data_IF_836491701512
#
_entry.id   IF_836491701512
#
_cell.length_a   1.000
_cell.length_b   1.000
_cell.length_c   1.000
_cell.angle_alpha   90.00
_cell.angle_beta   90.00
_cell.angle_gamma   90.00
#
_symmetry.space_group_name_H-M   'P 1'
#
loop_
_entity.id
_entity.type
_entity.pdbx_description
1 polymer ?
#
# COMPACT_ATOMS: atom_id res chain seq x y z
N UNK A 1 -45.77 -1.91 -3.69
CA UNK A 1 -45.95 -1.15 -4.07
C UNK A 1 -45.09 0.25 -4.62
N UNK A 2 -43.87 0.64 -3.56
CA UNK A 2 -43.16 1.60 -3.91
C UNK A 2 -42.00 1.03 -4.39
N UNK A 3 -41.28 -0.07 -4.84
CA UNK A 3 -40.49 -0.53 -5.85
C UNK A 3 -40.99 -0.59 -7.33
N UNK A 4 -42.22 -0.53 -7.15
CA UNK A 4 -42.70 -0.35 -8.84
C UNK A 4 -42.78 1.24 -9.39
N UNK A 5 -43.20 1.71 -8.19
CA UNK A 5 -43.45 3.26 -8.87
C UNK A 5 -41.83 3.99 -8.92
N UNK A 6 -40.62 3.51 -8.28
CA UNK A 6 -39.30 3.52 -8.40
C UNK A 6 -38.57 3.14 -9.96
N UNK A 7 -39.13 1.75 -10.43
CA UNK A 7 -39.05 1.61 -11.76
C UNK A 7 -39.53 2.50 -12.61
N UNK A 8 -40.70 2.98 -12.59
CA UNK A 8 -40.96 4.01 -13.60
C UNK A 8 -40.77 5.36 -13.59
N UNK A 9 -40.22 6.00 -12.03
CA UNK A 9 -39.37 6.83 -12.16
C UNK A 9 -38.04 6.72 -12.89
N UNK A 10 -37.43 5.81 -12.81
CA UNK A 10 -36.33 5.26 -13.14
C UNK A 10 -36.20 5.33 -15.09
N UNK A 11 -37.41 4.30 -15.43
CA UNK A 11 -37.84 4.45 -16.72
C UNK A 11 -37.66 6.09 -17.23
N UNK A 12 -38.45 6.73 -16.46
CA UNK A 12 -38.53 8.38 -17.37
C UNK A 12 -37.47 8.63 -17.37
N UNK A 13 -36.69 8.38 -16.09
CA UNK A 13 -35.08 9.37 -16.14
C UNK A 13 -34.55 8.93 -17.33
N UNK A 14 -34.29 7.47 -18.11
CA UNK A 14 -34.09 7.33 -19.27
C UNK A 14 -34.57 7.31 -20.20
N UNK A 15 -35.72 7.73 -20.41
CA UNK A 15 -36.49 8.54 -21.31
C UNK A 15 -35.81 9.78 -21.69
N UNK A 16 -35.80 10.85 -20.49
CA UNK A 16 -35.35 12.21 -20.51
C UNK A 16 -33.87 12.20 -21.33
N UNK A 17 -33.12 11.76 -20.24
CA UNK A 17 -31.42 11.62 -20.70
C UNK A 17 -31.46 11.31 -22.00
N UNK A 18 -32.23 10.55 -22.47
CA UNK A 18 -32.08 9.86 -24.20
C UNK A 18 -32.75 11.09 -24.80
N UNK A 19 -33.85 12.15 -24.47
CA UNK A 19 -34.01 13.37 -25.38
C UNK A 19 -33.09 14.44 -25.30
N UNK A 20 -32.56 14.37 -23.64
CA UNK A 20 -31.68 15.19 -23.37
C UNK A 20 -30.61 15.61 -24.45
N UNK A 21 -30.14 14.20 -24.56
CA UNK A 21 -28.82 13.80 -25.42
C UNK A 21 -29.61 13.62 -27.07
N UNK A 22 -30.34 13.50 -27.70
CA UNK A 22 -30.73 13.69 -28.85
C UNK A 22 -31.01 14.83 -29.26
N UNK A 23 -31.56 16.04 -28.45
CA UNK A 23 -31.81 17.54 -28.60
C UNK A 23 -30.45 18.17 -28.88
N UNK A 24 -29.74 17.98 -27.78
CA UNK A 24 -28.48 18.60 -27.76
C UNK A 24 -27.17 18.49 -28.32
N UNK A 25 -26.94 17.02 -28.66
CA UNK A 25 -26.31 16.19 -29.49
C UNK A 25 -25.50 15.24 -27.77
N UNK A 26 -24.57 16.03 -26.76
CA UNK A 26 -23.97 15.50 -25.73
C UNK A 26 -24.26 16.65 -24.26
N UNK A 27 -23.97 15.91 -23.13
CA UNK A 27 -24.12 16.31 -22.26
C UNK A 27 -22.66 17.33 -22.15
N UNK A 28 -22.08 17.80 -22.82
CA UNK A 28 -21.08 18.72 -22.75
C UNK A 28 -21.95 19.93 -23.29
N UNK A 29 -22.44 19.65 -24.56
CA UNK A 29 -23.37 20.84 -25.42
C UNK A 29 -24.54 21.13 -24.55
N UNK A 30 -25.31 20.93 -23.90
CA UNK A 30 -25.84 20.48 -22.88
C UNK A 30 -25.88 21.58 -22.08
N UNK A 31 -24.59 21.24 -21.36
CA UNK A 31 -23.55 22.68 -20.55
C UNK A 31 -23.44 23.48 -20.99
N UNK A 32 -22.97 24.03 -22.39
CA UNK A 32 -23.27 25.43 -22.92
C UNK A 32 -24.12 25.73 -23.22
N UNK A 33 -25.33 25.33 -23.41
CA UNK A 33 -26.70 26.29 -23.79
C UNK A 33 -27.34 26.14 -22.98
N UNK A 34 -27.06 25.43 -21.55
CA UNK A 34 -27.87 25.89 -20.02
C UNK A 34 -26.99 26.74 -18.87
N UNK A 35 -25.88 26.89 -19.71
CA UNK A 35 -24.73 27.74 -18.79
C UNK A 35 -25.36 28.42 -17.80
N UNK A 36 -26.59 29.34 -18.21
CA UNK A 36 -27.30 30.87 -17.23
C UNK A 36 -28.21 29.97 -16.28
N UNK A 37 -28.52 28.74 -16.19
CA UNK A 37 -29.43 28.32 -15.52
C UNK A 37 -28.52 27.49 -14.29
N UNK A 38 -27.08 27.60 -14.67
CA UNK A 38 -26.03 26.66 -13.79
C UNK A 38 -26.02 27.48 -12.71
N UNK A 39 -25.84 26.84 -11.28
CA UNK A 39 -25.42 27.74 -9.95
C UNK A 39 -23.80 27.86 -9.78
N UNK A 40 -23.32 28.63 -9.63
CA UNK A 40 -21.60 29.48 -9.88
C UNK A 40 -21.20 28.01 -9.67
N UNK A 41 -20.45 27.23 -10.10
CA UNK A 41 -19.38 26.69 -10.75
C UNK A 41 -19.74 24.83 -10.96
N UNK A 42 -20.94 24.89 -11.30
CA UNK A 42 -22.05 23.72 -12.15
C UNK A 42 -21.47 24.01 -13.38
N UNK A 43 -21.23 22.58 -13.65
CA UNK A 43 -21.60 22.11 -15.64
C UNK A 43 -23.11 22.18 -15.95
N UNK A 44 -23.66 21.41 -15.08
CA UNK A 44 -25.36 21.21 -15.09
C UNK A 44 -26.45 21.85 -14.01
N UNK A 45 -27.61 22.10 -14.65
CA UNK A 45 -28.56 22.65 -13.51
C UNK A 45 -29.13 21.11 -12.51
N UNK A 46 -29.03 21.30 -11.42
CA UNK A 46 -29.34 20.04 -10.36
C UNK A 46 -30.21 19.25 -10.81
N UNK A 47 -31.54 19.66 -11.40
CA UNK A 47 -32.54 18.81 -12.27
C UNK A 47 -31.78 17.68 -12.93
N UNK A 48 -31.58 18.51 -14.27
CA UNK A 48 -30.61 17.74 -15.10
C UNK A 48 -29.67 16.74 -14.79
N UNK A 49 -28.59 17.07 -14.05
CA UNK A 49 -27.64 16.24 -13.25
C UNK A 49 -28.35 15.26 -12.92
N UNK A 50 -29.05 15.16 -11.87
CA UNK A 50 -30.16 14.39 -11.04
C UNK A 50 -30.62 13.41 -11.75
N UNK A 51 -31.50 13.94 -13.39
CA UNK A 51 -31.86 12.99 -13.91
C UNK A 51 -30.77 11.96 -15.14
N UNK A 52 -30.10 12.72 -15.33
CA UNK A 52 -28.74 11.55 -16.28
C UNK A 52 -28.06 10.56 -15.27
N UNK A 53 -28.36 11.26 -13.68
CA UNK A 53 -28.09 9.90 -12.61
C UNK A 53 -28.69 8.70 -12.42
N UNK A 54 -29.73 8.81 -12.40
CA UNK A 54 -30.79 8.18 -12.04
C UNK A 54 -30.99 7.28 -13.55
N UNK A 55 -30.61 7.94 -14.74
CA UNK A 55 -30.76 6.75 -15.46
C UNK A 55 -29.80 5.93 -15.96
N UNK A 56 -28.64 6.22 -14.94
CA UNK A 56 -27.47 5.27 -15.15
C UNK A 56 -27.56 4.07 -13.65
N UNK A 57 -28.42 4.02 -13.32
CA UNK A 57 -29.08 3.05 -12.13
C UNK A 57 -29.44 1.69 -12.42
N UNK A 58 -30.26 1.78 -13.43
CA UNK A 58 -30.38 0.18 -14.05
C UNK A 58 -29.99 -0.26 -15.49
N UNK A 59 -29.77 -1.36 -15.78
CA UNK A 59 -29.83 -1.59 -17.21
C UNK A 59 -30.89 -0.83 -18.31
N UNK A 60 -30.12 -0.89 -19.36
CA UNK A 60 -30.46 0.04 -20.63
C UNK A 60 -29.74 -0.19 -22.02
N UNK A 61 -30.14 -0.14 -23.28
CA UNK A 61 -29.69 -0.18 -24.43
C UNK A 61 -28.40 0.90 -24.43
N UNK A 62 -29.09 2.22 -23.98
CA UNK A 62 -28.24 3.58 -24.06
C UNK A 62 -27.28 3.46 -22.92
N UNK A 63 -27.32 2.77 -21.80
CA UNK A 63 -26.50 2.74 -20.70
C UNK A 63 -25.15 3.59 -20.78
N UNK A 64 -24.52 2.23 -21.70
CA UNK A 64 -22.89 3.02 -21.86
C UNK A 64 -23.00 4.23 -22.52
N UNK A 65 -23.87 4.78 -23.40
CA UNK A 65 -23.34 6.20 -23.29
C UNK A 65 -23.60 6.80 -22.26
N UNK A 66 -24.94 6.67 -21.61
CA UNK A 66 -24.93 7.87 -20.54
C UNK A 66 -24.22 7.71 -19.52
N UNK A 67 -23.48 6.57 -19.36
CA UNK A 67 -22.12 6.89 -18.03
C UNK A 67 -21.09 6.98 -18.79
N UNK A 68 -20.99 7.26 -20.35
CA UNK A 68 -19.85 7.40 -20.94
C UNK A 68 -20.18 9.19 -21.09
N UNK A 69 -20.86 9.62 -21.07
CA UNK A 69 -21.31 11.49 -21.13
C UNK A 69 -20.79 11.68 -19.76
N UNK A 70 -21.23 10.81 -18.89
CA UNK A 70 -20.61 11.68 -17.41
C UNK A 70 -19.75 11.03 -16.78
N UNK A 71 -18.61 10.22 -18.15
CA UNK A 71 -17.27 10.42 -17.84
C UNK A 71 -16.72 11.39 -18.34
N UNK A 72 -17.43 11.62 -19.15
CA UNK A 72 -16.90 12.80 -20.26
C UNK A 72 -16.61 13.99 -19.73
N UNK A 73 -17.76 14.60 -18.44
CA UNK A 73 -17.72 15.73 -18.20
C UNK A 73 -17.27 15.48 -16.72
N UNK A 74 -17.19 14.67 -16.01
CA UNK A 74 -16.86 14.69 -14.72
C UNK A 74 -15.79 13.81 -13.86
N UNK A 75 -15.15 13.12 -14.78
CA UNK A 75 -13.62 12.25 -14.43
C UNK A 75 -12.72 13.02 -13.86
N UNK A 76 -12.54 14.01 -14.64
CA UNK A 76 -11.16 14.67 -14.74
C UNK A 76 -11.55 16.10 -13.53
N UNK A 77 -12.40 15.67 -12.86
CA UNK A 77 -12.59 17.12 -11.46
C UNK A 77 -12.02 16.19 -10.49
N UNK A 78 -11.13 16.86 -9.82
CA UNK A 78 -10.46 16.60 -8.42
C UNK A 78 -10.96 17.21 -7.55
N UNK A 79 -11.66 17.83 -7.46
CA UNK A 79 -12.08 18.55 -5.97
C UNK A 79 -13.60 19.46 -6.94
N UNK A 80 -14.14 20.41 -6.05
CA UNK A 80 -15.47 20.94 -6.06
C UNK A 80 -16.68 20.42 -5.85
N UNK A 81 -17.72 21.48 -5.07
CA UNK A 81 -19.12 20.88 -4.57
C UNK A 81 -19.80 19.75 -5.70
N UNK A 82 -19.81 20.27 -7.06
CA UNK A 82 -20.87 19.22 -7.81
C UNK A 82 -19.78 17.92 -8.54
N UNK A 83 -18.46 17.44 -8.18
CA UNK A 83 -17.98 16.12 -8.13
C UNK A 83 -18.52 15.88 -7.33
N UNK A 84 -18.26 16.57 -5.96
CA UNK A 84 -18.51 15.76 -4.00
C UNK A 84 -20.40 15.85 -4.76
N UNK A 85 -20.78 16.33 -5.14
CA UNK A 85 -22.69 15.67 -5.59
C UNK A 85 -22.78 14.04 -6.17
N UNK A 86 -21.64 14.29 -7.48
CA UNK A 86 -21.87 13.22 -8.45
C UNK A 86 -21.45 11.85 -7.34
N UNK A 87 -20.25 12.34 -6.86
CA UNK A 87 -19.55 11.15 -5.85
C UNK A 87 -20.62 10.34 -5.10
N UNK A 88 -20.97 11.48 -3.99
CA UNK A 88 -21.78 11.14 -2.97
C UNK A 88 -23.23 10.60 -3.38
N UNK A 89 -23.70 11.02 -4.22
CA UNK A 89 -24.72 10.87 -4.72
C UNK A 89 -24.70 9.15 -5.43
N UNK A 90 -24.05 8.50 -6.52
CA UNK A 90 -23.65 7.32 -6.67
C UNK A 90 -23.38 6.35 -5.94
N UNK A 91 -22.53 6.44 -4.62
CA UNK A 91 -21.76 6.06 -3.11
C UNK A 91 -23.17 6.00 -2.15
N UNK A 92 -24.23 6.68 -1.99
CA UNK A 92 -25.14 7.18 -0.94
C UNK A 92 -26.56 6.35 -1.46
N UNK A 93 -27.20 7.21 -2.75
CA UNK A 93 -28.21 6.97 -3.01
C UNK A 93 -28.72 5.17 -2.87
N UNK A 94 -29.73 5.01 -2.20
CA UNK A 94 -30.64 3.59 -1.92
C UNK A 94 -30.75 3.09 -3.22
N UNK A 95 -31.36 3.69 -4.04
CA UNK A 95 -31.56 3.50 -5.76
C UNK A 95 -30.60 2.09 -5.95
N UNK A 96 -29.15 2.45 -6.04
CA UNK A 96 -28.04 1.84 -6.63
C UNK A 96 -28.07 0.21 -5.34
N UNK A 97 -28.38 0.52 -4.25
CA UNK A 97 -28.74 -0.68 -3.35
C UNK A 97 -29.68 -2.05 -4.19
N UNK A 98 -30.88 -1.27 -4.27
CA UNK A 98 -32.33 -1.82 -4.50
C UNK A 98 -32.68 -2.35 -5.77
N UNK A 99 -31.99 -2.02 -6.68
CA UNK A 99 -31.67 -2.61 -8.06
C UNK A 99 -30.48 -3.77 -8.39
N UNK A 100 -30.35 -4.65 -9.07
CA UNK A 100 -29.47 -5.30 -9.55
C UNK A 100 -28.65 -4.31 -10.48
N UNK A 101 -27.24 -4.44 -10.06
CA UNK A 101 -26.32 -3.76 -11.03
C UNK A 101 -26.19 -4.08 -12.13
N UNK A 102 -25.91 -3.22 -12.99
CA UNK A 102 -25.55 -4.19 -14.63
C UNK A 102 -24.31 -4.40 -14.72
N UNK A 103 -24.05 -5.41 -15.32
CA UNK A 103 -22.95 -6.14 -15.51
C UNK A 103 -21.80 -5.54 -16.61
N UNK A 104 -20.39 -5.21 -16.01
CA UNK A 104 -19.35 -4.61 -16.83
C UNK A 104 -18.99 -5.35 -18.20
N UNK A 105 -18.76 -6.65 -17.98
CA UNK A 105 -18.76 -7.81 -18.72
C UNK A 105 -19.88 -8.50 -18.24
N UNK A 106 -20.58 -8.75 -19.92
CA UNK A 106 -22.10 -9.59 -19.96
C UNK A 106 -21.46 -10.96 -19.50
N UNK A 107 -22.51 -11.82 -18.81
CA UNK A 107 -22.35 -13.16 -18.59
C UNK A 107 -22.20 -14.22 -20.70
N UNK A 108 -21.96 -13.74 -21.11
CA UNK A 108 -21.44 -14.07 -22.62
C UNK A 108 -19.68 -13.51 -22.73
N UNK A 109 -19.23 -12.91 -21.71
CA UNK A 109 -17.65 -13.03 -21.29
C UNK A 109 -17.17 -11.38 -22.51
N UNK A 110 -18.26 -11.05 -23.02
CA UNK A 110 -18.11 -9.77 -23.79
C UNK A 110 -18.39 -8.28 -22.53
N UNK A 111 -17.42 -7.19 -23.32
CA UNK A 111 -17.47 -6.32 -22.43
C UNK A 111 -18.54 -5.13 -23.05
N UNK A 112 -19.56 -5.12 -22.27
CA UNK A 112 -20.67 -3.97 -22.29
C UNK A 112 -20.53 -2.99 -22.06
N UNK A 113 -19.69 -2.28 -21.25
CA UNK A 113 -19.42 -0.86 -20.27
C UNK A 113 -18.01 -0.64 -20.23
N UNK A 114 -17.56 0.75 -20.89
CA UNK A 114 -16.04 0.97 -20.78
C UNK A 114 -16.05 1.04 -19.47
N UNK A 115 -14.64 0.33 -18.97
CA UNK A 115 -14.39 0.07 -17.64
C UNK A 115 -14.18 1.44 -16.65
N UNK A 116 -13.64 2.44 -17.56
CA UNK A 116 -13.02 3.74 -16.76
C UNK A 116 -14.64 4.50 -16.41
N UNK A 117 -15.77 4.38 -16.96
CA UNK A 117 -16.64 5.43 -17.30
C UNK A 117 -17.94 4.40 -16.05
N UNK A 118 -17.78 3.30 -16.35
CA UNK A 118 -18.80 2.09 -15.55
C UNK A 118 -17.81 2.44 -14.20
N UNK A 119 -17.07 2.08 -13.53
CA UNK A 119 -15.93 2.41 -12.09
C UNK A 119 -16.47 3.77 -11.63
N UNK A 120 -16.46 4.90 -12.32
CA UNK A 120 -17.43 5.75 -11.67
C UNK A 120 -18.66 6.32 -11.58
N UNK A 121 -19.25 5.38 -11.76
CA UNK A 121 -20.94 5.20 -11.92
C UNK A 121 -21.34 4.47 -10.69
N UNK A 122 -20.58 2.88 -11.43
CA UNK A 122 -20.22 1.65 -10.71
C UNK A 122 -19.59 1.19 -9.95
N UNK A 123 -19.00 2.36 -9.08
CA UNK A 123 -17.35 1.72 -8.20
C UNK A 123 -17.72 0.48 -7.53
N UNK A 124 -18.59 0.27 -6.68
CA UNK A 124 -18.34 -0.64 -5.63
C UNK A 124 -18.81 -1.90 -6.85
N UNK A 125 -19.47 -2.49 -7.69
CA UNK A 125 -19.77 -3.26 -8.26
C UNK A 125 -18.53 -3.26 -9.22
N UNK A 126 -17.95 -2.52 -9.49
CA UNK A 126 -16.63 -2.97 -10.53
C UNK A 126 -15.04 -3.62 -9.44
N UNK A 127 -15.42 -2.68 -8.10
CA UNK A 127 -14.25 -3.38 -7.19
C UNK A 127 -14.72 -4.68 -6.82
N UNK A 128 -16.00 -5.17 -6.51
CA UNK A 128 -16.78 -6.17 -6.04
C UNK A 128 -16.17 -7.32 -7.49
N UNK A 129 -16.66 -6.85 -8.92
CA UNK A 129 -16.57 -7.38 -10.21
C UNK A 129 -15.32 -7.90 -10.09
N UNK A 130 -14.12 -6.95 -9.68
CA UNK A 130 -12.70 -7.20 -9.82
C UNK A 130 -12.04 -8.20 -8.73
N UNK A 131 -12.45 -8.12 -7.37
CA UNK A 131 -12.41 -9.04 -6.58
C UNK A 131 -13.03 -10.64 -7.44
N UNK A 132 -13.95 -10.53 -7.83
CA UNK A 132 -14.31 -11.54 -8.17
C UNK A 132 -13.64 -12.66 -9.18
N UNK A 133 -13.21 -11.87 -9.41
CA UNK A 133 -12.04 -11.91 -11.61
C UNK A 133 -10.73 -12.73 -10.17
N UNK A 134 -9.98 -11.89 -9.52
CA UNK A 134 -9.23 -12.53 -9.26
C UNK A 134 -9.42 -13.70 -8.03
N UNK A 135 -10.64 -13.91 -7.20
CA UNK A 135 -11.07 -15.00 -6.75
C UNK A 135 -10.90 -16.03 -7.35
N UNK A 136 -11.79 -16.14 -9.02
CA UNK A 136 -11.91 -17.10 -9.90
C UNK A 136 -10.56 -17.48 -10.53
N UNK A 137 -9.01 -17.17 -10.13
CA UNK A 137 -7.76 -17.03 -10.41
C UNK A 137 -7.41 -16.58 -12.03
N UNK A 138 -6.02 -17.18 -12.56
CA UNK A 138 -5.19 -16.84 -13.43
C UNK A 138 -6.09 -16.85 -14.75
N UNK A 139 -6.99 -17.57 -15.00
CA UNK A 139 -7.80 -17.94 -16.03
C UNK A 139 -8.70 -16.79 -16.61
N UNK A 140 -9.63 -16.46 -15.29
CA UNK A 140 -10.26 -15.23 -15.11
C UNK A 140 -9.86 -13.83 -15.75
N UNK A 141 -8.69 -13.76 -15.05
CA UNK A 141 -7.51 -12.48 -15.17
C UNK A 141 -7.37 -12.80 -17.06
N UNK A 142 -6.65 -13.52 -17.35
CA UNK A 142 -6.28 -13.69 -18.97
C UNK A 142 -7.76 -13.86 -19.80
N UNK A 143 -8.71 -13.77 -19.27
CA UNK A 143 -10.25 -13.69 -19.51
C UNK A 143 -10.44 -11.94 -19.95
N UNK A 144 -10.24 -11.44 -18.70
CA UNK A 144 -10.02 -10.19 -18.42
C UNK A 144 -9.42 -9.18 -19.52
N UNK A 145 -8.00 -9.90 -19.53
CA UNK A 145 -7.20 -9.00 -20.40
C UNK A 145 -7.35 -9.28 -21.83
N UNK A 146 -7.71 -10.10 -22.54
CA UNK A 146 -8.47 -11.04 -23.99
C UNK A 146 -9.15 -9.48 -24.06
N UNK A 147 -10.00 -8.78 -23.52
CA UNK A 147 -11.04 -7.66 -23.62
C UNK A 147 -10.62 -6.65 -23.87
N UNK A 148 -9.01 -6.81 -23.65
CA UNK A 148 -8.20 -5.04 -23.63
C UNK A 148 -8.33 -4.21 -25.23
N UNK A 149 -8.43 -5.07 -26.36
CA UNK A 149 -8.60 -4.27 -27.65
C UNK A 149 -9.97 -4.17 -27.61
N UNK A 150 -10.99 -3.84 -26.94
CA UNK A 150 -12.37 -3.56 -27.20
C UNK A 150 -12.00 -2.01 -26.47
N UNK A 151 -10.82 -1.89 -25.44
CA UNK A 151 -11.44 -0.93 -24.15
C UNK A 151 -10.55 0.60 -24.67
N UNK A 152 -10.94 1.56 -24.21
CA UNK A 152 -10.08 2.52 -24.26
C UNK A 152 -8.55 2.52 -23.21
N UNK A 153 -8.03 3.09 -24.13
CA UNK A 153 -6.35 3.41 -23.02
C UNK A 153 -6.33 3.62 -21.93
N UNK A 154 -7.69 4.90 -21.30
CA UNK A 154 -7.66 5.19 -19.88
C UNK A 154 -8.24 4.18 -19.21
N UNK A 155 -9.45 3.58 -19.81
CA UNK A 155 -9.76 2.30 -19.08
C UNK A 155 -8.77 0.81 -18.64
N UNK A 156 -7.73 0.92 -19.97
CA UNK A 156 -6.53 -0.44 -20.06
C UNK A 156 -5.53 0.31 -18.63
N UNK A 157 -5.33 1.46 -18.69
CA UNK A 157 -4.38 2.12 -17.70
C UNK A 157 -4.67 1.72 -16.16
N UNK A 158 -6.08 2.18 -16.12
CA UNK A 158 -6.66 2.20 -14.93
C UNK A 158 -6.99 1.00 -14.18
N UNK A 159 -7.38 -0.17 -15.48
CA UNK A 159 -7.64 -1.48 -14.66
C UNK A 159 -5.92 -2.22 -14.65
N UNK A 160 -5.10 -1.74 -15.44
CA UNK A 160 -3.23 -2.40 -15.15
C UNK A 160 -3.35 -1.64 -13.43
N UNK A 161 -3.41 -0.50 -13.11
CA UNK A 161 -3.29 0.10 -11.94
C UNK A 161 -3.86 -0.34 -11.18
N UNK A 162 -5.70 -0.84 -10.86
CA UNK A 162 -6.49 -1.48 -9.94
C UNK A 162 -5.83 -2.95 -9.69
N UNK A 163 -5.70 -3.85 -11.02
CA UNK A 163 -4.97 -5.04 -10.54
C UNK A 163 -3.62 -5.00 -9.76
N UNK A 164 -2.88 -4.21 -10.31
CA UNK A 164 -1.20 -4.46 -9.58
C UNK A 164 -1.92 -3.88 -8.04
N UNK A 165 -2.37 -2.64 -7.66
CA UNK A 165 -2.49 -2.34 -6.56
C UNK A 165 -3.53 -3.69 -5.58
N UNK A 166 -4.51 -4.57 -6.45
CA UNK A 166 -4.71 -5.67 -5.30
C UNK A 166 -3.43 -6.69 -5.40
N UNK A 167 -2.53 -6.98 -6.02
CA UNK A 167 -1.39 -7.85 -5.93
C UNK A 167 -0.44 -7.19 -4.93
N UNK A 168 0.15 -6.24 -4.98
CA UNK A 168 0.59 -5.24 -3.93
C UNK A 168 0.19 -5.74 -2.52
N UNK A 169 -1.25 -5.39 -2.40
CA UNK A 169 -1.79 -5.70 -0.90
C UNK A 169 -2.15 -6.92 -0.70
N UNK A 170 -2.21 -7.60 -1.47
CA UNK A 170 -1.84 -9.38 -1.11
C UNK A 170 -0.88 -9.95 -1.00
N UNK A 171 -0.84 -11.13 -0.02
CA UNK A 171 0.40 -11.96 0.35
C UNK A 171 0.48 -13.13 -0.67
N UNK A 172 -0.26 -12.95 -1.85
CA UNK A 172 0.11 -13.82 -3.00
C UNK A 172 1.55 -14.19 -3.10
N UNK A 173 2.02 -15.24 -3.45
CA UNK A 173 3.32 -15.87 -3.15
C UNK A 173 3.77 -15.37 -5.00
N UNK A 174 5.08 -15.54 -4.80
CA UNK A 174 5.88 -15.06 -6.18
C UNK A 174 5.40 -15.78 -7.36
N UNK A 175 5.40 -17.54 -7.32
CA UNK A 175 5.36 -18.60 -7.91
C UNK A 175 3.53 -18.71 -8.50
N UNK A 176 2.69 -17.75 -7.67
CA UNK A 176 1.39 -17.77 -7.96
C UNK A 176 0.81 -17.29 -9.74
N UNK A 177 0.15 -18.54 -10.38
CA UNK A 177 -0.04 -18.19 -11.76
C UNK A 177 -0.78 -16.74 -12.00
N UNK A 178 -1.64 -16.03 -11.01
CA UNK A 178 -1.59 -14.82 -11.49
C UNK A 178 -0.94 -13.57 -11.18
N UNK A 179 0.19 -13.96 -11.30
CA UNK A 179 1.62 -12.78 -10.67
C UNK A 179 2.09 -12.82 -11.91
N UNK A 180 1.70 -14.52 -12.42
CA UNK A 180 2.80 -14.68 -13.72
C UNK A 180 1.77 -13.61 -15.46
N UNK A 181 0.80 -13.90 -14.66
CA UNK A 181 -0.01 -13.41 -15.74
C UNK A 181 -0.12 -11.93 -15.77
N UNK A 182 0.59 -11.64 -14.46
CA UNK A 182 0.52 -9.95 -14.25
C UNK A 182 1.55 -9.14 -14.60
N UNK A 183 2.56 -9.80 -14.64
CA UNK A 183 3.88 -9.68 -14.46
C UNK A 183 4.57 -8.42 -15.13
N UNK A 184 3.93 -7.99 -16.62
CA UNK A 184 3.87 -6.77 -17.30
C UNK A 184 3.18 -5.57 -16.43
N UNK A 185 2.35 -5.83 -16.02
CA UNK A 185 1.85 -4.40 -15.44
C UNK A 185 2.06 -4.41 -13.81
N UNK A 186 2.55 -5.07 -13.19
CA UNK A 186 3.48 -4.92 -11.81
C UNK A 186 5.00 -4.22 -12.21
N UNK A 187 5.52 -3.47 -10.82
CA UNK A 187 6.24 -3.15 -10.96
C UNK A 187 6.99 -3.15 -9.51
N UNK A 188 8.33 -3.94 -9.74
CA UNK A 188 8.97 -4.69 -8.63
C UNK A 188 9.35 -3.53 -7.39
N UNK A 189 9.39 -2.56 -7.69
CA UNK A 189 10.04 -1.70 -6.64
C UNK A 189 8.35 -1.59 -5.65
N UNK A 190 7.34 -0.92 -6.39
CA UNK A 190 6.23 -1.26 -5.52
C UNK A 190 5.75 -2.25 -5.16
N UNK A 191 5.84 -3.18 -5.61
CA UNK A 191 5.40 -4.30 -5.01
C UNK A 191 6.42 -4.66 -3.53
N UNK A 192 7.85 -4.39 -3.53
CA UNK A 192 8.23 -4.45 -2.64
C UNK A 192 8.05 -3.19 -1.36
N UNK A 193 8.21 -2.22 -1.96
CA UNK A 193 7.87 -1.16 -1.16
C UNK A 193 5.83 -1.72 -0.20
N UNK A 194 5.52 -2.38 -0.69
CA UNK A 194 3.82 -2.57 -0.49
C UNK A 194 4.62 -3.77 0.61
N UNK A 195 4.46 -4.96 -0.01
CA UNK A 195 5.41 -5.86 1.07
C UNK A 195 5.95 -5.34 2.77
N UNK A 196 7.00 -4.49 2.34
CA UNK A 196 7.38 -3.82 3.63
C UNK A 196 6.57 -3.06 4.47
N UNK A 197 5.10 -2.64 3.35
CA UNK A 197 4.13 -1.60 4.48
C UNK A 197 3.54 -3.01 5.68
N UNK A 198 3.26 -4.24 4.66
CA UNK A 198 2.67 -5.43 5.32
C UNK A 198 3.79 -5.87 6.60
N UNK A 199 4.83 -5.69 6.64
CA UNK A 199 5.46 -6.64 7.57
C UNK A 199 5.04 -5.56 8.64
N UNK A 200 5.33 -3.97 8.70
CA UNK A 200 4.77 -3.34 10.04
C UNK A 200 3.52 -3.39 10.36
N UNK A 201 2.95 -3.89 10.01
CA UNK A 201 1.51 -3.96 10.17
C UNK A 201 1.05 -5.59 11.06
N UNK A 202 1.95 -5.82 11.69
CA UNK A 202 2.26 -7.16 12.26
C UNK A 202 3.00 -7.00 13.39
N UNK A 203 2.58 -7.35 14.95
CA UNK A 203 2.89 -7.79 15.95
C UNK A 203 4.53 -8.10 15.85
N UNK A 204 5.75 -6.95 16.51
CA UNK A 204 7.55 -7.74 16.44
C UNK A 204 7.14 -8.70 17.77
N UNK A 205 6.65 -9.65 17.28
CA UNK A 205 6.92 -10.81 17.88
C UNK A 205 7.91 -11.45 17.69
N UNK A 206 9.21 -12.02 17.86
CA UNK A 206 9.78 -12.92 18.30
C UNK A 206 9.45 -14.49 18.76
N UNK A 207 8.73 -15.25 18.08
CA UNK A 207 8.58 -16.63 18.32
C UNK A 207 8.75 -17.29 16.85
N UNK A 208 8.86 -18.81 17.17
CA UNK A 208 8.82 -19.67 16.04
C UNK A 208 7.23 -19.64 15.47
N UNK A 209 7.16 -19.38 14.34
CA UNK A 209 5.99 -19.19 13.46
C UNK A 209 4.84 -17.54 13.65
N UNK A 210 5.87 -17.18 14.20
CA UNK A 210 4.79 -15.62 14.19
C UNK A 210 4.54 -15.11 13.19
N UNK A 211 3.54 -14.47 13.07
CA UNK A 211 3.26 -13.77 11.57
C UNK A 211 4.59 -12.33 10.98
N UNK A 212 4.87 -11.68 12.00
CA UNK A 212 6.47 -11.01 11.56
C UNK A 212 7.17 -11.73 11.14
N UNK A 213 7.73 -12.81 11.66
CA UNK A 213 8.89 -13.91 11.06
C UNK A 213 8.19 -14.07 9.37
N UNK A 214 7.47 -14.64 9.99
CA UNK A 214 6.54 -15.20 8.41
C UNK A 214 6.78 -14.17 7.10
N UNK A 215 6.22 -13.08 7.73
CA UNK A 215 6.11 -11.59 6.62
C UNK A 215 7.51 -11.20 6.26
N UNK A 216 8.90 -11.20 7.52
CA UNK A 216 9.99 -10.87 7.00
C UNK A 216 10.22 -11.33 5.85
N UNK A 217 10.27 -12.92 6.40
CA UNK A 217 11.37 -13.80 5.18
C UNK A 217 10.00 -13.94 3.78
N UNK A 218 8.97 -13.25 3.88
CA UNK A 218 8.10 -13.25 2.21
C UNK A 218 8.83 -11.78 1.73
N UNK A 219 9.13 -10.50 2.70
CA UNK A 219 9.40 -9.89 1.99
C UNK A 219 10.87 -9.45 1.09
N UNK A 220 11.39 -10.36 2.46
CA UNK A 220 13.27 -10.12 2.07
C UNK A 220 13.34 -11.20 1.12
N UNK A 221 13.13 -12.41 0.81
CA UNK A 221 13.54 -13.39 -0.33
C UNK A 221 12.99 -12.74 -1.76
N UNK A 222 11.75 -12.02 -1.49
CA UNK A 222 11.60 -11.10 -3.24
C UNK A 222 12.71 -10.13 -3.22
N UNK A 223 13.11 -9.12 -2.14
CA UNK A 223 13.98 -8.54 -1.95
C UNK A 223 15.68 -8.63 -2.57
N UNK A 224 15.57 -9.61 -2.05
CA UNK A 224 16.74 -11.30 -2.75
C UNK A 224 16.78 -11.19 -4.01
N UNK A 225 15.68 -11.13 -4.37
CA UNK A 225 15.97 -11.91 -6.15
C UNK A 225 15.39 -10.23 -6.89
N UNK A 226 15.42 -9.32 -6.21
CA UNK A 226 15.78 -7.79 -6.91
C UNK A 226 17.17 -7.37 -7.49
N UNK A 227 17.49 -6.55 -8.74
CA UNK A 227 18.61 -5.72 -9.17
C UNK A 227 18.74 -4.82 -7.66
N UNK A 228 20.09 -4.92 -7.56
CA UNK A 228 20.58 -4.46 -6.21
C UNK A 228 19.71 -2.70 -6.18
N UNK A 229 20.03 -2.04 -7.56
CA UNK A 229 19.40 -0.32 -7.49
C UNK A 229 18.02 -0.79 -7.02
N UNK A 230 17.17 -1.67 -7.42
CA UNK A 230 15.64 -1.41 -7.08
C UNK A 230 15.55 -2.19 -5.67
N UNK A 231 16.41 -2.87 -4.91
CA UNK A 231 16.13 -3.14 -4.10
C UNK A 231 16.20 -2.45 -3.16
N UNK A 232 17.56 -1.57 -3.39
CA UNK A 232 17.90 -0.06 -2.50
C UNK A 232 16.71 0.74 -2.38
N UNK A 233 16.15 1.27 -3.86
CA UNK A 233 14.79 1.80 -3.81
C UNK A 233 13.38 1.85 -3.02
N UNK A 234 13.52 0.63 -3.23
CA UNK A 234 12.62 -0.24 -2.66
C UNK A 234 12.71 -0.16 -0.45
N UNK A 235 13.82 0.25 -0.52
CA UNK A 235 14.34 -0.17 1.30
C UNK A 235 13.97 1.53 1.67
N UNK A 236 13.95 2.56 0.58
CA UNK A 236 13.87 3.53 1.74
C UNK A 236 12.08 3.89 2.29
N UNK A 237 11.48 2.54 1.44
CA UNK A 237 9.91 2.14 2.41
C UNK A 237 10.23 2.29 3.95
N UNK A 238 11.49 1.30 4.51
CA UNK A 238 11.97 0.51 5.70
C UNK A 238 11.92 1.84 6.28
N UNK A 239 13.23 2.85 5.38
CA UNK A 239 13.67 3.99 5.95
C UNK A 239 12.80 5.25 6.37
N UNK A 240 11.32 5.02 5.70
CA UNK A 240 9.84 5.91 5.98
C UNK A 240 9.61 5.07 7.72
N UNK A 241 9.63 3.72 7.50
CA UNK A 241 8.92 3.49 8.87
C UNK A 241 9.83 3.96 10.19
N UNK A 242 10.95 3.56 10.02
CA UNK A 242 11.69 3.94 10.65
C UNK A 242 11.77 5.47 11.73
N UNK A 243 11.84 6.33 10.80
CA UNK A 243 11.41 7.62 11.22
C UNK A 243 10.30 7.76 11.77
N UNK A 244 9.01 7.52 11.12
CA UNK A 244 8.21 7.45 11.30
C UNK A 244 7.88 6.78 12.78
N UNK A 245 8.20 5.38 13.08
CA UNK A 245 8.35 5.15 14.49
C UNK A 245 9.18 5.57 15.59
N UNK A 246 10.23 6.15 15.40
CA UNK A 246 10.91 7.17 15.75
C UNK A 246 10.63 8.42 16.42
N UNK A 247 9.57 8.93 15.60
CA UNK A 247 9.10 10.17 15.38
C UNK A 247 7.45 9.93 16.45
N UNK A 248 6.99 9.46 16.24
CA UNK A 248 5.47 9.05 17.02
C UNK A 248 6.19 8.16 18.49
N UNK A 249 7.09 7.62 18.66
CA UNK A 249 7.46 6.53 19.56
C UNK A 249 6.29 5.69 20.25
N UNK A 250 5.80 4.82 19.45
CA UNK A 250 4.68 4.00 20.04
C UNK A 250 5.07 2.65 20.98
N UNK A 251 4.29 2.69 22.04
CA UNK A 251 4.56 1.54 22.82
C UNK A 251 4.51 0.12 22.12
N UNK A 252 6.00 -0.84 22.13
CA UNK A 252 5.62 -1.75 21.27
C UNK A 252 5.54 -2.66 22.16
N UNK A 253 4.72 -4.45 22.53
CA UNK A 253 5.13 -5.31 23.16
C UNK A 253 6.01 -6.08 22.29
N UNK A 254 6.05 -7.07 23.54
CA UNK A 254 7.14 -8.34 23.35
C UNK A 254 8.85 -8.38 22.77
N UNK A 255 9.30 -8.83 21.97
CA UNK A 255 10.53 -8.59 21.88
C UNK A 255 11.11 -8.06 20.32
N UNK A 256 11.06 -6.66 19.98
CA UNK A 256 11.03 -5.93 19.40
C UNK A 256 12.71 -5.37 18.83
N UNK A 257 13.49 -5.67 19.54
CA UNK A 257 14.89 -4.87 19.18
C UNK A 257 15.22 -6.45 18.63
N UNK A 258 15.06 -7.74 18.99
CA UNK A 258 15.50 -8.65 17.86
C UNK A 258 14.86 -8.80 16.58
N UNK A 259 13.26 -8.53 16.46
CA UNK A 259 13.11 -8.32 15.43
C UNK A 259 13.47 -7.48 14.65
N UNK A 260 13.51 -6.08 15.26
CA UNK A 260 14.22 -4.99 14.10
C UNK A 260 15.59 -5.56 13.85
N UNK A 261 16.64 -6.04 14.78
CA UNK A 261 18.12 -6.50 14.01
C UNK A 261 17.76 -7.68 13.14
N UNK A 262 16.99 -7.98 12.93
CA UNK A 262 17.05 -9.48 11.56
C UNK A 262 16.55 -8.37 10.71
N UNK A 263 15.20 -7.70 10.78
CA UNK A 263 15.27 -6.94 9.53
C UNK A 263 16.25 -5.78 9.18
N UNK A 264 17.15 -5.29 9.65
CA UNK A 264 17.89 -4.44 10.07
C UNK A 264 19.43 -5.67 9.16
N UNK A 265 19.53 -6.84 9.62
CA UNK A 265 20.62 -7.60 9.29
C UNK A 265 20.62 -7.71 8.02
N UNK A 266 19.21 -8.08 7.14
CA UNK A 266 18.99 -8.62 5.67
C UNK A 266 18.83 -7.07 5.28
N UNK A 267 18.58 -6.43 5.82
CA UNK A 267 18.60 -5.13 4.94
C UNK A 267 20.07 -4.56 4.18
N UNK A 268 21.17 -4.57 5.65
CA UNK A 268 22.32 -4.34 5.12
C UNK A 268 22.42 -5.20 3.85
N UNK A 269 22.44 -6.94 3.68
CA UNK A 269 23.11 -7.44 2.83
C UNK A 269 22.78 -7.08 1.33
N UNK A 270 21.56 -5.78 1.12
CA UNK A 270 21.01 -5.15 0.15
C UNK A 270 21.70 -4.10 -0.05
N UNK A 271 22.83 -3.59 1.16
CA UNK A 271 23.14 -1.94 1.08
C UNK A 271 22.38 -1.03 1.17
N UNK A 272 21.59 -1.68 2.44
CA UNK A 272 21.03 -0.69 3.42
C UNK A 272 22.30 -0.15 4.63
N UNK A 273 22.07 1.12 5.10
CA UNK A 273 22.83 1.49 6.30
C UNK A 273 22.21 1.94 7.09
N UNK A 274 21.65 1.17 7.92
CA UNK A 274 20.75 1.64 9.41
C UNK A 274 21.02 2.63 10.32
N UNK A 275 22.87 3.18 10.38
CA UNK A 275 22.96 4.09 11.60
C UNK A 275 23.12 5.53 10.78
N UNK A 276 22.96 5.70 9.73
CA UNK A 276 22.74 7.08 8.83
C UNK A 276 21.50 6.99 8.74
N UNK A 277 20.47 6.22 8.40
CA UNK A 277 18.83 6.64 8.80
C UNK A 277 18.90 6.97 10.15
N UNK A 278 18.98 6.57 11.23
CA UNK A 278 18.62 6.67 12.46
C UNK A 278 19.51 8.16 13.09
N UNK A 279 20.78 7.85 12.52
CA UNK A 279 21.21 9.66 12.75
C UNK A 279 20.36 10.37 12.01
N UNK A 280 20.25 10.39 10.79
CA UNK A 280 19.40 11.82 10.47
C UNK A 280 17.73 11.38 11.40
N UNK A 281 17.31 10.09 11.35
CA UNK A 281 15.80 10.81 11.95
C UNK A 281 15.75 11.39 13.37
N UNK A 282 16.94 10.94 14.78
CA UNK A 282 17.32 11.58 15.54
C UNK A 282 17.83 13.21 15.32
N UNK A 283 18.20 13.51 13.85
CA UNK A 283 19.04 15.31 13.79
C UNK A 283 19.99 15.02 14.18
N UNK A 284 21.06 14.30 14.44
CA UNK A 284 22.17 13.90 14.85
C UNK A 284 23.44 14.27 14.11
N UNK A 285 23.97 15.32 14.35
CA UNK A 285 25.39 15.62 13.37
C UNK A 285 26.84 14.92 13.41
N UNK A 286 26.74 13.56 14.47
CA UNK A 286 27.66 13.00 15.14
C UNK A 286 28.34 11.93 13.64
N UNK A 287 29.78 11.61 14.00
CA UNK A 287 30.23 10.62 13.49
C UNK A 287 29.53 9.14 13.68
N UNK A 288 29.58 8.48 12.73
CA UNK A 288 28.99 6.87 13.19
C UNK A 288 29.34 6.60 14.51
N UNK A 289 30.86 6.46 14.94
CA UNK A 289 31.63 6.32 16.51
C UNK A 289 30.80 7.17 17.60
N UNK A 290 30.75 8.08 17.30
CA UNK A 290 30.54 9.43 18.28
C UNK A 290 28.46 8.67 18.86
N UNK A 291 27.79 8.53 17.36
CA UNK A 291 26.60 7.63 17.48
C UNK A 291 26.45 6.50 18.19
N UNK A 292 26.79 5.76 17.87
CA UNK A 292 27.17 4.52 18.50
C UNK A 292 27.79 4.27 20.07
N UNK A 293 28.83 5.35 20.53
CA UNK A 293 28.87 5.55 21.86
C UNK A 293 27.93 6.22 22.72
N UNK A 294 27.06 7.24 21.58
CA UNK A 294 26.21 8.20 22.78
C UNK A 294 24.87 6.85 22.82
N UNK A 295 24.60 6.15 21.83
CA UNK A 295 23.71 5.00 22.24
C UNK A 295 24.16 4.27 23.38
N UNK A 296 25.31 3.42 23.09
CA UNK A 296 25.93 2.77 24.25
C UNK A 296 25.83 3.07 25.40
N UNK A 297 25.76 4.68 25.84
CA UNK A 297 26.30 5.44 27.11
C UNK A 297 24.96 5.22 27.82
N UNK A 298 23.83 5.82 26.70
CA UNK A 298 22.75 6.47 27.59
C UNK A 298 21.77 4.96 27.36
N UNK A 299 22.12 4.01 27.10
CA UNK A 299 21.24 2.84 27.18
C UNK A 299 21.17 1.79 28.39
N UNK A 300 20.32 1.96 28.85
CA UNK A 300 19.97 1.19 30.14
C UNK A 300 19.23 0.31 29.94
N UNK A 301 19.63 -0.91 30.09
CA UNK A 301 18.94 -1.99 29.53
C UNK A 301 17.58 -2.02 30.87
N UNK A 302 16.41 -1.94 30.82
CA UNK A 302 15.84 -1.56 31.67
C UNK A 302 14.31 -1.78 30.81
N UNK A 303 13.49 -3.40 30.36
CA UNK A 303 12.62 -3.78 30.03
C UNK A 303 10.83 -2.71 30.08
N UNK A 304 11.50 -1.83 31.23
CA UNK A 304 10.05 -1.34 31.43
C UNK A 304 10.51 0.43 31.00
N UNK A 305 11.23 0.90 30.45
CA UNK A 305 11.72 2.25 30.29
C UNK A 305 12.13 2.42 28.86
N UNK A 306 11.57 1.35 28.17
CA UNK A 306 12.66 1.75 26.46
C UNK A 306 11.58 2.25 25.48
N UNK A 307 12.03 3.05 25.23
CA UNK A 307 11.06 4.11 24.34
C UNK A 307 11.49 3.12 22.85
N UNK A 308 10.64 3.05 21.94
CA UNK A 308 10.60 2.73 20.22
C UNK A 308 11.92 3.32 19.68
N UNK A 309 12.05 4.22 19.52
CA UNK A 309 13.68 4.78 19.36
C UNK A 309 14.86 4.69 19.88
N UNK A 310 14.70 4.36 21.28
CA UNK A 310 16.00 3.68 21.64
C UNK A 310 16.16 2.07 21.46
N UNK A 311 15.16 1.68 21.41
CA UNK A 311 14.84 0.06 20.79
C UNK A 311 15.29 -0.20 19.44
N UNK A 312 15.33 1.01 18.44
CA UNK A 312 15.64 1.26 17.45
C UNK A 312 17.42 1.46 16.80
N UNK A 313 17.52 2.25 17.72
CA UNK A 313 18.75 2.66 18.15
C UNK A 313 19.77 1.53 18.24
N UNK A 314 19.49 1.12 19.68
CA UNK A 314 19.83 -0.63 19.91
C UNK A 314 20.08 -1.75 18.95
N UNK A 315 18.80 -2.39 17.94
CA UNK A 315 19.20 -2.94 17.08
C UNK A 315 20.18 -2.21 15.78
N UNK A 316 20.07 -1.19 15.66
CA UNK A 316 21.37 -0.80 14.56
C UNK A 316 22.63 -1.22 14.86
N UNK A 317 23.17 -0.99 16.43
CA UNK A 317 24.27 -1.04 16.46
C UNK A 317 24.17 -2.59 16.86
N UNK A 318 23.51 -3.71 17.23
CA UNK A 318 23.63 -4.85 17.41
C UNK A 318 23.63 -5.94 15.54
N UNK A 319 22.77 -4.64 14.91
CA UNK A 319 23.34 -5.09 13.21
C UNK A 319 24.34 -4.59 12.78
N UNK A 320 25.48 -3.95 13.58
CA UNK A 320 26.95 -3.70 12.70
C UNK A 320 27.73 -4.76 12.57
N UNK A 321 28.79 -4.90 11.67
CA UNK A 321 30.05 -5.61 11.77
C UNK A 321 30.56 -5.77 12.64
N UNK A 322 31.22 -7.03 12.94
CA UNK A 322 32.02 -6.93 14.44
C UNK A 322 33.48 -5.83 14.17
N UNK A 323 33.80 -5.90 12.91
CA UNK A 323 35.02 -5.45 12.21
C UNK A 323 34.61 -3.98 12.70
N UNK A 324 33.69 -3.24 12.54
CA UNK A 324 33.01 -1.96 12.40
C UNK A 324 33.10 -1.76 13.98
N UNK A 325 32.53 -2.64 14.76
CA UNK A 325 32.36 -2.22 16.43
C UNK A 325 33.74 -2.37 16.95
N UNK A 326 35.09 -3.72 16.26
CA UNK A 326 36.03 -2.80 17.05
C UNK A 326 37.13 -1.85 16.49
N UNK A 327 36.83 -1.42 15.60
CA UNK A 327 37.47 -0.39 15.31
C UNK A 327 37.33 1.03 16.01
N UNK A 328 36.03 1.21 16.08
CA UNK A 328 35.09 2.22 17.16
C UNK A 328 36.10 2.57 18.34
N UNK A 329 36.92 1.49 19.14
CA UNK A 329 37.12 1.63 20.63
C UNK A 329 36.23 1.49 21.40
N UNK A 330 35.03 1.13 21.66
CA UNK A 330 34.21 0.56 22.26
C UNK A 330 34.75 0.57 23.40
N UNK A 331 34.35 1.00 25.34
CA UNK A 331 34.52 0.33 26.46
C UNK A 331 34.15 -1.47 26.79
N UNK A 332 35.14 -2.06 26.72
CA UNK A 332 34.88 -3.31 26.72
C UNK A 332 33.50 -4.25 27.69
N UNK A 333 33.24 -3.12 28.59
CA UNK A 333 31.74 -3.49 29.22
C UNK A 333 30.69 -3.15 27.76
N UNK A 334 31.49 -2.58 26.90
CA UNK A 334 29.33 -2.22 26.14
C UNK A 334 30.20 -3.57 24.87
N UNK A 335 31.01 -3.71 23.99
CA UNK A 335 31.43 -4.84 23.72
C UNK A 335 31.14 -6.30 23.92
N UNK A 336 31.44 -6.44 25.51
CA UNK A 336 31.16 -7.63 26.19
C UNK A 336 29.52 -7.59 26.08
N UNK A 337 28.62 -6.35 26.47
CA UNK A 337 27.35 -6.23 26.60
C UNK A 337 26.74 -7.11 24.61
N UNK A 338 27.53 -6.42 23.84
CA UNK A 338 26.50 -6.16 22.19
C UNK A 338 27.29 -8.18 22.16
N UNK A 339 28.40 -8.94 22.39
CA UNK A 339 28.72 -10.09 22.17
C UNK A 339 27.89 -11.22 22.89
N UNK A 340 27.37 -10.86 24.03
CA UNK A 340 26.35 -11.68 24.52
C UNK A 340 24.81 -11.66 23.78
N UNK A 341 24.49 -10.48 23.12
CA UNK A 341 23.44 -10.29 22.62
C UNK A 341 23.46 -11.28 21.13
N UNK A 342 24.50 -10.55 20.87
CA UNK A 342 24.64 -11.18 19.17
C UNK A 342 25.34 -12.78 19.15
N UNK A 343 26.45 -13.11 20.06
CA UNK A 343 26.80 -14.47 19.89
C UNK A 343 28.17 -14.03 19.29
N UNK A 344 28.53 -13.06 18.66
CA UNK A 344 29.77 -12.88 18.34
C UNK A 344 30.95 -13.35 18.52
N UNK A 345 31.59 -14.76 18.13
CA UNK A 345 33.17 -14.83 18.34
C UNK A 345 33.99 -13.91 18.49
N UNK A 346 34.19 -13.05 17.49
CA UNK A 346 34.96 -11.84 17.52
C UNK A 346 35.06 -11.05 18.24
N UNK A 347 34.10 -10.66 18.35
CA UNK A 347 34.20 -9.62 20.06
C UNK A 347 34.55 -10.49 21.14
N UNK A 348 34.06 -11.55 21.40
CA UNK A 348 34.52 -12.24 21.89
C UNK A 348 35.81 -12.62 22.37
N UNK A 349 36.55 -13.03 21.32
CA UNK A 349 37.78 -13.45 20.86
C UNK A 349 38.50 -12.47 21.16
N UNK A 350 38.36 -10.71 20.81
CA UNK A 350 39.31 -9.53 21.25
C UNK A 350 39.30 -9.19 22.88
N UNK A 351 37.79 -10.04 23.30
CA UNK A 351 37.74 -9.44 24.83
C UNK A 351 38.70 -10.44 26.06
N UNK A 352 38.74 -11.75 25.16
CA UNK A 352 39.63 -12.18 26.13
C UNK A 352 41.03 -12.06 26.32
N UNK A 353 41.41 -11.09 25.19
CA UNK A 353 43.11 -10.63 25.13
C UNK A 353 43.26 -10.02 26.21
N UNK A 354 42.07 -9.30 26.50
CA UNK A 354 42.26 -8.10 27.26
C UNK A 354 42.21 -8.50 28.89
N UNK A 355 42.39 -8.00 30.26
CA UNK A 355 42.75 -8.52 31.18
C UNK A 355 40.71 -8.23 32.09
N UNK A 356 40.14 -7.24 31.33
CA UNK A 356 39.16 -7.02 31.82
C UNK A 356 37.71 -7.50 31.07
N UNK A 357 38.01 -7.32 29.75
CA UNK A 357 37.36 -8.31 29.05
C UNK A 357 37.16 -9.71 28.97
N UNK A 358 38.42 -10.49 29.80
CA UNK A 358 38.48 -11.75 30.16
C UNK A 358 37.33 -11.86 30.93
N UNK A 359 37.24 -11.06 31.90
CA UNK A 359 36.67 -11.05 33.60
C UNK A 359 35.04 -11.34 33.06
N UNK A 360 34.88 -10.40 32.21
CA UNK A 360 33.57 -10.25 31.49
C UNK A 360 32.78 -11.06 30.72
N UNK A 361 33.36 -11.83 29.93
CA UNK A 361 33.42 -13.21 28.85
C UNK A 361 33.01 -14.30 30.07
N UNK A 362 34.12 -14.33 31.12
CA UNK A 362 33.48 -15.49 32.19
C UNK A 362 32.18 -15.33 33.05
N UNK A 363 32.28 -13.79 33.60
CA UNK A 363 31.21 -13.77 33.84
C UNK A 363 29.71 -13.94 32.96
N UNK A 364 29.94 -13.50 31.86
CA UNK A 364 28.60 -14.53 30.43
C UNK A 364 28.80 -15.78 30.68
N UNK A 365 29.58 -16.56 30.55
CA UNK A 365 29.79 -18.40 30.16
C UNK A 365 28.65 -18.72 31.98
N UNK A 366 28.87 -17.58 32.99
CA UNK A 366 28.29 -18.24 34.05
C UNK A 366 27.27 -17.42 34.02
N UNK A 367 26.52 -17.03 33.31
CA UNK A 367 25.40 -16.05 33.54
C UNK A 367 25.31 -15.56 34.58
N UNK A 368 26.36 -14.53 34.93
CA UNK A 368 26.39 -13.29 35.67
C UNK A 368 26.29 -12.03 35.40
#
# INVERSE_FOLDING_TARGET
MHTRQIREHLAKAQDLTEQILGHYGSLRQASEALTDFCVQNQLLPEPLLRTVLYACVREHPLLGVFMGEVYEMYANLSSGQEFLTVKCFMSTDRRFKEFPDPLMIGQDGVLRYEPSAYRLVHGPAFEKGLTDIFRKGADALEQLLSLYPDMTEASRNMLDFQMAQKIYASQTPDDSPIRRVLREKLDDVKDAQARIDLLFESEMINKPDSSFLQRMEFVFNFLETLDAQKAQEALLRLTYYIEFMVERNPLLDGQPVECMTKVLNRAKSLGYEPLSVLANAMKSERTDKDFVHHILKNFTPSPDEESCASMWMVAAVLSLDDQKLLEMDLPDRHLAWISGRTGSSNIRNHLLKKGAGRDMVMAQDLGL
#
